data_IF_951475701735
#
_entry.id   IF_951475701735
#
_cell.length_a   1.000
_cell.length_b   1.000
_cell.length_c   1.000
_cell.angle_alpha   90.00
_cell.angle_beta   90.00
_cell.angle_gamma   90.00
#
_symmetry.space_group_name_H-M   'P 1'
#
loop_
_entity.id
_entity.type
_entity.pdbx_description
1 polymer ?
#
# COMPACT_ATOMS: atom_id res chain seq x y z
N UNK A 1 -22.15 -38.86 -22.70
CA UNK A 1 -21.43 -37.74 -23.66
C UNK A 1 -21.67 -36.37 -22.68
N UNK A 2 -20.93 -36.20 -21.81
CA UNK A 2 -20.69 -36.22 -20.24
C UNK A 2 -20.74 -34.67 -20.16
N UNK A 3 -21.87 -34.09 -19.45
CA UNK A 3 -22.40 -33.03 -18.60
C UNK A 3 -20.91 -32.26 -17.84
N UNK A 4 -20.13 -32.97 -17.71
CA UNK A 4 -18.64 -32.10 -17.03
C UNK A 4 -17.69 -31.62 -18.47
N UNK A 5 -17.66 -32.31 -19.74
CA UNK A 5 -17.33 -31.67 -20.94
C UNK A 5 -17.79 -30.81 -21.65
N UNK A 6 -19.08 -30.54 -21.19
CA UNK A 6 -19.94 -29.71 -21.99
C UNK A 6 -19.65 -28.25 -21.39
N UNK A 7 -19.49 -28.22 -19.79
CA UNK A 7 -19.00 -26.93 -18.68
C UNK A 7 -17.71 -26.54 -19.17
N UNK A 8 -17.26 -27.34 -19.69
CA UNK A 8 -15.63 -27.05 -19.63
C UNK A 8 -15.37 -26.02 -21.28
N UNK A 9 -15.63 -26.52 -22.10
CA UNK A 9 -15.88 -25.58 -23.44
C UNK A 9 -16.99 -24.67 -22.89
N UNK A 10 -18.30 -24.67 -22.32
CA UNK A 10 -18.85 -23.24 -22.37
C UNK A 10 -17.84 -22.52 -21.43
N UNK A 11 -17.12 -23.01 -20.85
CA UNK A 11 -16.23 -22.25 -19.85
C UNK A 11 -14.78 -21.42 -21.10
N UNK A 12 -14.50 -22.09 -21.73
CA UNK A 12 -13.25 -21.88 -22.43
C UNK A 12 -13.76 -20.81 -23.65
N UNK A 13 -15.36 -21.18 -24.10
CA UNK A 13 -15.74 -20.36 -24.74
C UNK A 13 -15.75 -18.75 -24.84
N UNK A 14 -16.30 -19.04 -22.89
CA UNK A 14 -16.65 -17.92 -22.12
C UNK A 14 -15.27 -17.13 -22.29
N UNK A 15 -14.11 -17.81 -21.88
CA UNK A 15 -13.04 -17.19 -21.68
C UNK A 15 -12.42 -16.25 -23.13
N UNK A 16 -12.66 -17.35 -23.63
CA UNK A 16 -12.31 -16.15 -25.15
C UNK A 16 -12.82 -15.50 -25.86
N UNK A 17 -14.38 -15.09 -25.84
CA UNK A 17 -14.81 -14.27 -26.05
C UNK A 17 -14.82 -12.85 -24.95
N UNK A 18 -14.15 -13.39 -23.65
CA UNK A 18 -14.45 -12.05 -22.75
C UNK A 18 -12.48 -11.68 -23.36
N UNK A 19 -11.75 -12.42 -23.35
CA UNK A 19 -10.43 -12.13 -23.72
C UNK A 19 -10.73 -11.45 -25.24
N UNK A 20 -11.29 -11.76 -26.16
CA UNK A 20 -11.60 -10.51 -27.35
C UNK A 20 -12.03 -9.40 -26.56
N UNK A 21 -13.22 -9.30 -26.19
CA UNK A 21 -13.56 -8.11 -26.13
C UNK A 21 -12.46 -6.77 -25.13
N UNK A 22 -11.68 -7.75 -24.15
CA UNK A 22 -10.70 -6.97 -23.72
C UNK A 22 -10.18 -6.37 -24.75
N UNK A 23 -9.28 -7.47 -25.62
CA UNK A 23 -8.25 -7.10 -26.64
C UNK A 23 -8.89 -5.67 -27.45
N UNK A 24 -10.10 -5.53 -28.05
CA UNK A 24 -10.65 -4.68 -28.41
C UNK A 24 -10.78 -3.50 -27.88
N UNK A 25 -11.41 -3.36 -26.33
CA UNK A 25 -11.30 -2.46 -25.74
C UNK A 25 -9.64 -1.64 -25.36
N UNK A 26 -8.82 -2.78 -25.10
CA UNK A 26 -7.95 -2.22 -25.59
C UNK A 26 -7.03 -1.00 -26.68
N UNK A 27 -7.58 -2.18 -27.71
CA UNK A 27 -7.00 -1.43 -28.85
C UNK A 27 -7.65 -0.27 -29.17
N UNK A 28 -9.27 0.00 -28.92
CA UNK A 28 -10.02 1.52 -28.67
C UNK A 28 -9.47 1.96 -27.52
N UNK A 29 -8.39 2.10 -26.86
CA UNK A 29 -7.77 2.76 -25.68
C UNK A 29 -6.58 2.58 -25.90
N UNK A 30 -5.82 2.68 -26.84
CA UNK A 30 -4.15 2.30 -27.51
C UNK A 30 -4.07 3.42 -27.23
N UNK A 31 -3.82 3.99 -26.62
CA UNK A 31 -2.50 5.45 -25.63
C UNK A 31 -1.28 4.77 -26.43
N UNK A 32 -0.89 5.54 -27.41
CA UNK A 32 0.41 5.16 -28.21
C UNK A 32 0.78 6.23 -26.79
N UNK A 33 1.38 5.29 -26.05
CA UNK A 33 2.81 5.80 -25.55
C UNK A 33 3.80 5.20 -26.44
N UNK A 34 3.94 7.22 -27.11
CA UNK A 34 4.99 7.64 -27.39
C UNK A 34 5.35 7.82 -26.53
N UNK A 35 6.43 7.08 -25.94
CA UNK A 35 7.69 7.30 -25.00
C UNK A 35 8.06 8.82 -25.58
N UNK A 36 7.40 9.46 -25.04
CA UNK A 36 8.09 11.12 -25.07
C UNK A 36 9.32 11.05 -24.64
N UNK A 37 10.26 10.62 -25.57
CA UNK A 37 11.49 10.63 -25.52
C UNK A 37 12.09 10.29 -26.95
N UNK A 38 11.82 11.02 -27.49
CA UNK A 38 12.43 11.63 -28.69
C UNK A 38 14.11 10.94 -28.76
N UNK A 39 14.25 9.88 -29.89
CA UNK A 39 15.29 9.88 -30.04
C UNK A 39 15.47 10.90 -31.11
N UNK A 40 15.85 12.11 -30.09
CA UNK A 40 16.58 13.14 -30.75
C UNK A 40 18.22 12.76 -30.96
N UNK A 41 18.27 11.94 -31.81
CA UNK A 41 19.13 12.45 -32.68
C UNK A 41 20.06 13.60 -32.58
N UNK A 42 20.51 13.60 -31.37
CA UNK A 42 21.66 14.38 -30.54
C UNK A 42 23.26 14.00 -31.24
N UNK A 43 23.39 15.07 -32.26
CA UNK A 43 24.32 14.74 -33.06
C UNK A 43 25.79 14.21 -32.05
N UNK A 44 26.40 13.65 -32.38
CA UNK A 44 27.52 13.38 -31.68
C UNK A 44 28.90 14.25 -31.93
N UNK A 45 28.52 15.30 -31.06
CA UNK A 45 29.54 16.61 -30.76
C UNK A 45 29.75 15.67 -29.24
N UNK A 46 30.99 15.71 -29.48
CA UNK A 46 32.12 14.72 -28.47
C UNK A 46 31.88 15.42 -27.23
N UNK A 47 31.15 15.24 -26.31
CA UNK A 47 30.61 15.89 -25.09
C UNK A 47 32.27 15.39 -24.24
N UNK A 48 33.29 16.81 -24.27
CA UNK A 48 34.57 16.18 -23.08
C UNK A 48 33.85 15.75 -21.94
N UNK A 49 34.66 14.72 -21.51
CA UNK A 49 34.50 14.16 -19.94
C UNK A 49 34.47 15.31 -19.29
N UNK A 50 33.19 15.76 -18.55
CA UNK A 50 33.07 16.07 -17.34
C UNK A 50 31.80 15.24 -16.88
N UNK A 51 32.13 14.51 -15.85
CA UNK A 51 30.95 13.50 -14.83
C UNK A 51 30.04 14.23 -15.28
N UNK A 52 28.57 13.58 -15.09
CA UNK A 52 27.22 14.02 -15.17
C UNK A 52 27.36 14.18 -13.80
N UNK A 53 27.08 15.62 -13.13
CA UNK A 53 27.50 16.18 -11.63
C UNK A 53 26.76 14.99 -10.79
N UNK A 54 26.94 14.69 -9.92
CA UNK A 54 25.86 13.56 -9.08
C UNK A 54 25.10 14.97 -8.65
N UNK A 55 24.91 15.95 -8.08
CA UNK A 55 24.51 17.07 -7.93
C UNK A 55 23.26 17.40 -8.72
N UNK A 56 23.69 17.35 -9.71
CA UNK A 56 21.87 17.48 -10.71
C UNK A 56 21.27 16.35 -10.93
N UNK A 57 22.01 15.03 -10.82
CA UNK A 57 21.19 13.62 -10.55
C UNK A 57 20.13 13.81 -9.48
N UNK A 58 20.61 14.52 -8.23
CA UNK A 58 19.95 14.66 -7.08
C UNK A 58 19.22 15.39 -7.29
N UNK A 59 19.45 16.88 -7.92
CA UNK A 59 18.58 17.93 -8.04
C UNK A 59 17.31 17.14 -9.41
N UNK A 60 17.47 16.04 -9.85
CA UNK A 60 16.46 15.92 -11.05
C UNK A 60 15.85 15.18 -10.18
N UNK A 61 16.19 14.14 -8.98
CA UNK A 61 15.23 13.15 -8.46
C UNK A 61 14.58 14.20 -6.98
N UNK A 62 15.25 15.17 -6.49
CA UNK A 62 14.27 15.98 -5.66
C UNK A 62 13.01 16.26 -6.38
N UNK A 63 13.09 17.19 -7.66
CA UNK A 63 12.60 17.61 -8.17
C UNK A 63 10.85 16.82 -8.57
N UNK A 64 11.44 15.54 -9.04
CA UNK A 64 10.70 14.57 -9.41
C UNK A 64 9.96 14.08 -7.54
N UNK A 65 10.86 13.85 -6.78
CA UNK A 65 9.76 13.82 -5.23
C UNK A 65 8.75 14.90 -5.22
N UNK A 66 9.16 16.28 -4.97
CA UNK A 66 8.52 17.35 -5.27
C UNK A 66 6.96 17.12 -5.91
N UNK A 67 7.41 16.75 -7.48
CA UNK A 67 6.14 16.83 -8.02
C UNK A 67 5.29 15.73 -7.84
N UNK A 68 6.00 14.73 -7.41
CA UNK A 68 5.07 13.50 -6.93
C UNK A 68 4.15 13.70 -5.82
N UNK A 69 4.58 14.56 -4.76
CA UNK A 69 4.76 15.33 -2.80
C UNK A 69 3.46 15.64 -3.93
N UNK A 70 3.68 16.67 -5.15
CA UNK A 70 2.27 17.95 -4.83
C UNK A 70 1.26 16.87 -5.24
N UNK A 71 1.62 16.21 -6.43
CA UNK A 71 0.32 15.50 -7.31
C UNK A 71 -0.73 14.85 -6.24
N UNK A 72 0.50 14.30 -5.14
CA UNK A 72 -0.80 13.13 -4.11
C UNK A 72 -1.00 14.19 -3.06
N UNK A 73 -1.10 15.33 -2.61
CA UNK A 73 -1.37 16.52 -2.12
C UNK A 73 -2.43 17.04 -3.09
N UNK A 74 -2.58 17.43 -4.06
CA UNK A 74 -3.80 17.35 -4.75
C UNK A 74 -4.89 16.58 -5.08
N UNK A 75 -4.51 15.07 -4.89
CA UNK A 75 -5.52 14.31 -5.39
C UNK A 75 -5.84 13.71 -4.17
N UNK A 76 -5.30 14.29 -2.95
CA UNK A 76 -6.09 13.79 -1.43
C UNK A 76 -6.82 15.26 -1.35
N UNK A 77 -6.68 16.86 -1.67
CA UNK A 77 -7.69 17.33 -1.69
C UNK A 77 -8.61 18.00 -2.40
N UNK A 78 -8.36 16.85 -4.02
CA UNK A 78 -9.72 16.65 -4.31
C UNK A 78 -10.80 15.64 -3.94
N UNK A 79 -10.11 14.75 -3.49
CA UNK A 79 -11.03 13.64 -2.43
C UNK A 79 -11.65 13.93 -0.95
N UNK A 80 -11.13 15.33 -0.73
CA UNK A 80 -11.69 16.30 0.68
C UNK A 80 -12.71 16.80 0.16
N UNK A 81 -12.93 17.16 -1.49
CA UNK A 81 -13.87 18.22 -1.61
C UNK A 81 -14.95 17.60 -2.52
N UNK A 82 -14.78 16.23 -2.79
CA UNK A 82 -15.14 15.78 -4.18
C UNK A 82 -16.09 14.40 -3.32
N UNK A 83 -17.10 14.74 -2.99
CA UNK A 83 -18.11 13.37 -2.06
C UNK A 83 -18.30 12.35 -2.89
N UNK A 84 -17.69 11.44 -2.47
CA UNK A 84 -17.20 10.07 -2.82
C UNK A 84 -18.47 9.57 -3.36
N UNK A 85 -19.31 9.36 -4.64
CA UNK A 85 -20.14 8.61 -4.79
C UNK A 85 -20.07 7.58 -4.20
N UNK A 86 -21.39 7.12 -3.91
CA UNK A 86 -22.26 6.23 -2.42
C UNK A 86 -21.30 5.07 -3.02
N UNK A 87 -21.06 4.64 -4.67
CA UNK A 87 -20.58 3.45 -5.70
C UNK A 87 -19.18 3.22 -4.77
N UNK A 88 -18.22 4.14 -4.70
CA UNK A 88 -17.15 4.43 -4.79
C UNK A 88 -17.19 3.60 -2.93
N UNK A 89 -17.77 4.81 -2.09
CA UNK A 89 -17.78 4.21 -0.82
C UNK A 89 -18.27 2.67 -0.65
N UNK A 90 -19.32 2.24 -1.21
CA UNK A 90 -19.28 0.79 -0.85
C UNK A 90 -18.39 0.03 -1.54
N UNK A 91 -17.59 0.62 -2.89
CA UNK A 91 -16.21 -0.31 -3.32
C UNK A 91 -15.30 -0.30 -1.98
N UNK A 92 -15.30 0.77 -1.42
CA UNK A 92 -13.83 1.55 -0.76
C UNK A 92 -14.41 0.31 0.31
N UNK A 93 -15.74 0.36 1.05
CA UNK A 93 -15.88 -0.13 1.97
C UNK A 93 -16.09 -1.91 2.17
N UNK A 94 -16.57 -2.64 0.55
CA UNK A 94 -16.71 -3.86 0.41
C UNK A 94 -15.34 -4.36 0.17
N UNK A 95 -14.15 -3.95 -0.30
CA UNK A 95 -13.20 -4.04 -1.11
C UNK A 95 -11.61 -3.90 -0.31
N UNK A 96 -11.68 -2.39 0.00
CA UNK A 96 -10.36 -1.70 0.84
C UNK A 96 -11.22 -1.22 2.83
N UNK A 97 -12.08 -1.88 3.14
CA UNK A 97 -12.87 -2.06 4.16
C UNK A 97 -11.83 -1.76 5.49
N UNK A 98 -11.13 -0.63 5.60
CA UNK A 98 -10.20 -0.72 6.42
C UNK A 98 -11.24 -0.13 7.58
N UNK A 99 -11.68 -1.27 8.92
CA UNK A 99 -12.51 -1.00 10.18
C UNK A 99 -11.83 0.67 11.08
N UNK A 100 -12.25 2.01 10.18
CA UNK A 100 -11.93 3.12 10.86
C UNK A 100 -13.42 3.22 11.37
N UNK A 101 -13.50 2.67 12.46
CA UNK A 101 -14.40 3.42 13.34
C UNK A 101 -13.67 4.82 13.70
N UNK A 102 -14.84 5.74 13.65
CA UNK A 102 -13.97 7.27 14.15
C UNK A 102 -13.50 7.60 15.55
N UNK A 103 -12.43 7.60 15.32
CA UNK A 103 -11.19 7.63 16.99
C UNK A 103 -10.36 7.21 17.16
N UNK A 104 -9.54 7.46 16.10
CA UNK A 104 -8.33 7.27 16.18
C UNK A 104 -7.18 6.23 15.91
N UNK A 105 -6.18 5.95 14.99
CA UNK A 105 -5.08 5.48 14.80
C UNK A 105 -5.44 3.51 14.53
N UNK A 106 -4.45 2.90 13.63
CA UNK A 106 -3.77 2.15 13.73
C UNK A 106 -4.73 0.69 13.51
N UNK A 107 -4.21 0.16 12.21
CA UNK A 107 -4.28 -1.31 12.08
C UNK A 107 -4.30 -2.44 12.79
N UNK A 108 -5.25 -2.78 12.99
CA UNK A 108 -5.52 -4.21 13.88
C UNK A 108 -5.25 -5.24 13.63
N UNK A 109 -3.96 -5.52 13.52
CA UNK A 109 -3.20 -7.44 13.42
C UNK A 109 -4.57 -8.54 13.88
N UNK A 110 -5.18 -9.29 12.66
CA UNK A 110 -5.92 -10.22 13.31
C UNK A 110 -5.75 -11.15 14.79
N UNK A 111 -6.35 -10.29 15.76
CA UNK A 111 -6.28 -11.02 16.83
C UNK A 111 -8.24 -11.76 16.92
N UNK A 112 -8.13 -12.71 17.31
CA UNK A 112 -9.08 -13.65 16.66
C UNK A 112 -10.01 -12.83 18.46
N UNK A 113 -11.63 -12.82 18.43
CA UNK A 113 -11.97 -12.14 19.34
C UNK A 113 -12.59 -13.96 20.39
N UNK A 114 -11.40 -13.47 21.56
CA UNK A 114 -12.60 -14.56 22.90
C UNK A 114 -13.49 -13.05 23.46
N UNK A 115 -14.60 -14.07 23.71
CA UNK A 115 -15.46 -13.49 24.50
C UNK A 115 -15.75 -12.00 24.63
N UNK A 116 -16.85 -11.10 25.29
CA UNK A 116 -16.89 -9.89 25.67
C UNK A 116 -17.02 -10.28 27.11
N UNK A 117 -16.09 -10.34 28.08
CA UNK A 117 -15.97 -9.88 29.49
C UNK A 117 -15.62 -8.43 29.70
N UNK A 118 -16.66 -7.86 30.42
CA UNK A 118 -16.59 -6.73 31.30
C UNK A 118 -15.51 -5.69 31.47
N UNK A 119 -15.41 -4.34 30.88
CA UNK A 119 -15.23 -3.01 31.86
C UNK A 119 -14.68 -3.06 32.87
N UNK A 120 -13.03 -4.11 33.34
CA UNK A 120 -12.79 -3.49 34.33
C UNK A 120 -10.74 -2.81 34.21
N UNK A 121 -10.57 -1.67 34.34
CA UNK A 121 -9.55 -1.39 34.13
C UNK A 121 -8.48 -1.55 35.47
N UNK A 122 -7.51 -2.91 34.62
CA UNK A 122 -6.33 -3.11 35.38
C UNK A 122 -5.51 -3.01 34.07
N UNK A 123 -4.04 -3.45 34.01
CA UNK A 123 -3.09 -2.96 32.54
C UNK A 123 -3.37 -4.61 32.04
N UNK A 124 -3.15 -4.05 31.00
CA UNK A 124 -4.07 -5.44 29.76
C UNK A 124 -2.46 -5.86 29.08
N UNK A 125 -2.09 -7.03 29.33
CA UNK A 125 -0.93 -7.56 28.37
C UNK A 125 -1.33 -7.73 27.37
N UNK A 126 -0.38 -7.48 26.07
CA UNK A 126 -0.46 -7.64 24.78
C UNK A 126 0.61 -8.83 23.97
N UNK A 127 -0.20 -9.74 23.28
CA UNK A 127 0.85 -10.42 22.76
C UNK A 127 0.83 -10.31 21.14
N UNK A 128 2.27 -9.94 21.10
CA UNK A 128 2.04 -9.69 19.56
C UNK A 128 3.22 -11.09 18.81
N UNK A 129 2.78 -11.28 18.20
CA UNK A 129 3.96 -12.30 17.11
C UNK A 129 4.85 -12.01 16.24
N UNK A 130 5.88 -12.29 15.73
CA UNK A 130 7.10 -11.44 14.77
C UNK A 130 7.44 -12.42 14.49
N UNK A 131 8.23 -12.32 13.07
CA UNK A 131 8.66 -13.10 12.58
C UNK A 131 10.85 -12.80 13.28
N UNK A 132 11.38 -13.96 13.03
CA UNK A 132 12.88 -13.74 14.08
C UNK A 132 13.35 -12.24 13.43
N UNK A 133 14.15 -11.67 14.22
CA UNK A 133 14.72 -10.11 14.04
C UNK A 133 14.68 -9.58 14.78
N UNK A 134 15.27 -8.16 15.11
CA UNK A 134 15.54 -7.10 15.94
C UNK A 134 14.65 -5.87 14.99
N UNK A 135 13.45 -5.86 16.29
CA UNK A 135 12.85 -5.24 16.63
C UNK A 135 12.77 -3.56 17.59
N UNK A 136 12.39 -2.60 17.27
CA UNK A 136 12.01 -1.73 18.45
C UNK A 136 10.34 -1.09 18.77
N UNK A 137 10.67 -1.29 19.90
CA UNK A 137 9.14 -2.05 20.62
C UNK A 137 8.84 0.13 21.63
N UNK A 138 7.78 0.60 21.01
CA UNK A 138 7.52 1.63 21.78
C UNK A 138 6.22 1.73 22.48
N UNK A 139 6.14 2.28 23.57
CA UNK A 139 5.09 2.09 24.47
C UNK A 139 5.18 3.86 24.82
N UNK A 140 3.53 4.34 24.54
CA UNK A 140 3.17 5.90 25.52
C UNK A 140 1.84 6.10 25.50
N UNK A 141 1.92 6.80 26.81
CA UNK A 141 0.08 7.12 27.07
C UNK A 141 0.30 8.59 26.27
N UNK A 142 -1.42 9.03 26.17
CA UNK A 142 -1.34 10.55 25.67
C UNK A 142 -0.93 11.41 26.48
N UNK A 143 0.03 12.10 26.28
CA UNK A 143 0.44 13.46 27.01
C UNK A 143 1.67 12.66 27.75
N UNK A 144 2.10 11.31 28.38
CA UNK A 144 3.04 10.63 28.95
C UNK A 144 4.48 10.72 28.03
N UNK A 145 5.50 10.19 28.71
CA UNK A 145 6.96 9.48 28.10
C UNK A 145 6.88 8.94 27.62
N UNK A 146 7.18 8.88 26.40
CA UNK A 146 7.54 7.36 25.64
C UNK A 146 8.51 6.50 25.96
N UNK A 147 8.19 5.47 26.24
CA UNK A 147 9.00 3.98 26.90
C UNK A 147 9.99 3.15 25.42
N UNK A 148 11.35 2.99 24.91
CA UNK A 148 11.33 2.26 23.84
C UNK A 148 12.70 1.57 24.06
N UNK A 149 12.24 0.04 23.82
CA UNK A 149 13.14 -1.35 24.26
C UNK A 149 13.45 -1.62 22.75
N UNK A 150 14.86 -2.00 22.55
CA UNK A 150 15.33 -2.61 20.90
C UNK A 150 15.45 -4.30 21.95
N UNK A 151 14.71 -5.17 20.93
CA UNK A 151 14.74 -6.73 21.41
C UNK A 151 14.92 -7.34 19.98
N UNK A 152 16.01 -8.22 20.42
CA UNK A 152 15.92 -9.61 19.02
C UNK A 152 15.65 -10.78 19.32
N UNK A 153 14.38 -11.28 18.47
CA UNK A 153 13.62 -12.38 18.32
C UNK A 153 14.60 -13.64 18.00
N UNK A 154 14.95 -14.64 18.36
CA UNK A 154 15.41 -15.85 17.63
C UNK A 154 13.43 -16.82 17.19
N UNK A 155 13.92 -17.76 16.48
CA UNK A 155 13.20 -18.69 16.42
C UNK A 155 12.59 -19.31 16.95
N UNK A 156 11.00 -19.24 17.35
CA UNK A 156 10.31 -19.39 18.62
C UNK A 156 10.62 -19.41 20.38
N UNK A 157 11.39 -17.85 20.26
CA UNK A 157 11.46 -17.63 21.42
C UNK A 157 10.54 -16.54 21.93
N UNK A 158 10.26 -16.24 22.84
CA UNK A 158 9.13 -15.00 23.59
C UNK A 158 9.50 -14.12 24.75
N UNK A 159 9.49 -12.96 24.49
CA UNK A 159 10.01 -11.65 25.10
C UNK A 159 9.18 -11.21 25.60
N UNK A 160 9.19 -11.36 27.25
CA UNK A 160 8.12 -10.29 27.86
C UNK A 160 8.73 -8.77 28.48
N UNK A 161 8.36 -8.22 27.69
CA UNK A 161 8.77 -6.40 28.06
C UNK A 161 7.41 -5.62 28.77
N UNK A 162 8.37 -5.40 30.08
CA UNK A 162 7.31 -4.09 30.96
C UNK A 162 7.40 -2.90 30.56
N UNK A 163 6.57 -1.81 30.14
CA UNK A 163 6.71 -0.83 30.32
C UNK A 163 5.57 0.42 31.43
N UNK A 164 7.23 0.94 31.75
CA UNK A 164 6.63 1.41 32.90
C UNK A 164 6.04 3.35 33.05
N UNK A 165 4.87 3.46 32.62
CA UNK A 165 4.39 4.29 31.79
C UNK A 165 3.73 5.50 32.24
#
# INVERSE_FOLDING_TARGET
>A
MDCRYRRMEDSLKRSAELGRDLLERMRSREVGWACSGGLQEAELTEAVDDGANLEEAFAVMADFMRRTTEQCARYHGCLANQKMSQQEVAHTGRFHGRKFAHGGAAQRVRVRPCSPVSAQGGPRDIAIEVAPGTYRVTAGLHRAREQTHVVNICPGQSVDITFDL
#
